data_IF_024392352691
#
_entry.id   IF_024392352691
#
_cell.length_a   1.000
_cell.length_b   1.000
_cell.length_c   1.000
_cell.angle_alpha   90.00
_cell.angle_beta   90.00
_cell.angle_gamma   90.00
#
_symmetry.space_group_name_H-M   'P 1'
#
loop_
_entity.id
_entity.type
_entity.pdbx_description
1 polymer ?
#
# COMPACT_ATOMS: atom_id res chain seq x y z
N UNK A 1 -22.58 18.28 4.25
CA UNK A 1 -21.17 17.89 4.96
C UNK A 1 -20.31 17.16 4.70
N UNK A 2 -20.90 15.87 4.29
CA UNK A 2 -19.70 15.11 3.45
C UNK A 2 -18.37 15.71 2.37
N UNK A 3 -18.72 16.56 2.02
CA UNK A 3 -18.09 17.31 0.77
C UNK A 3 -16.69 18.34 1.69
N UNK A 4 -17.62 19.00 2.65
CA UNK A 4 -16.45 19.62 3.55
C UNK A 4 -15.72 19.04 4.30
N UNK A 5 -16.07 17.65 4.45
CA UNK A 5 -15.48 17.00 5.56
C UNK A 5 -14.40 16.01 4.66
N UNK A 6 -14.88 15.91 3.31
CA UNK A 6 -13.52 15.07 2.29
C UNK A 6 -12.48 16.24 1.96
N UNK A 7 -12.77 17.63 1.45
CA UNK A 7 -12.12 18.52 1.70
C UNK A 7 -10.91 19.14 2.75
N UNK A 8 -11.41 19.04 4.20
CA UNK A 8 -10.59 18.94 5.25
C UNK A 8 -9.68 17.68 5.28
N UNK A 9 -9.64 16.47 4.91
CA UNK A 9 -8.92 15.78 4.68
C UNK A 9 -7.80 15.50 4.10
N UNK A 10 -8.47 16.02 2.52
CA UNK A 10 -7.48 16.35 1.25
C UNK A 10 -6.58 17.35 1.59
N UNK A 11 -6.68 18.51 2.73
CA UNK A 11 -5.68 19.28 3.36
C UNK A 11 -4.89 18.93 4.50
N UNK A 12 -4.79 17.51 5.14
CA UNK A 12 -4.13 16.65 5.22
C UNK A 12 -3.18 15.77 4.53
N UNK A 13 -2.12 15.26 5.33
CA UNK A 13 -1.21 14.53 5.16
C UNK A 13 -1.68 12.92 4.60
N UNK A 14 -3.22 12.49 4.05
CA UNK A 14 -3.61 11.61 4.53
C UNK A 14 -3.30 10.54 2.59
N UNK A 15 -2.89 9.67 2.44
CA UNK A 15 -3.31 9.40 1.00
C UNK A 15 -4.80 9.03 0.15
N UNK A 16 -4.97 9.41 -0.85
CA UNK A 16 -6.07 9.44 -1.40
C UNK A 16 -7.09 8.03 -1.05
N UNK A 17 -6.65 7.34 -1.31
CA UNK A 17 -7.29 6.04 -0.94
C UNK A 17 -7.60 5.85 0.62
N UNK A 18 -6.97 6.27 1.84
CA UNK A 18 -7.48 6.82 2.97
C UNK A 18 -8.59 7.84 2.96
N UNK A 19 -8.57 8.53 2.06
CA UNK A 19 -9.32 9.61 2.08
C UNK A 19 -11.32 9.21 1.63
N UNK A 20 -10.62 8.31 0.42
CA UNK A 20 -12.04 7.94 0.09
C UNK A 20 -12.64 6.70 0.94
N UNK A 21 -11.63 5.95 1.22
CA UNK A 21 -12.77 4.83 2.27
C UNK A 21 -12.84 5.53 3.73
N UNK A 22 -12.52 6.58 4.31
CA UNK A 22 -13.01 7.43 4.83
C UNK A 22 -13.98 8.44 4.66
N UNK A 23 -14.70 8.83 3.75
CA UNK A 23 -15.85 9.88 2.99
C UNK A 23 -16.45 8.47 2.91
N UNK A 24 -16.23 7.48 2.26
CA UNK A 24 -17.19 6.48 2.21
C UNK A 24 -18.37 5.42 3.61
N UNK A 25 -16.94 5.52 4.30
CA UNK A 25 -17.25 4.97 5.63
C UNK A 25 -18.46 5.92 6.77
N UNK A 26 -17.74 7.04 6.33
CA UNK A 26 -18.72 8.29 7.08
C UNK A 26 -20.58 8.58 6.11
N UNK A 27 -20.41 8.24 4.87
CA UNK A 27 -21.47 8.30 4.37
C UNK A 27 -22.40 6.84 4.32
N UNK A 28 -21.74 5.79 4.51
CA UNK A 28 -22.48 5.15 5.17
C UNK A 28 -23.28 4.83 5.79
N UNK A 29 -22.12 5.16 6.86
CA UNK A 29 -23.09 5.36 8.67
C UNK A 29 -24.17 6.59 8.76
N UNK A 30 -24.19 7.44 7.96
CA UNK A 30 -25.10 8.52 8.01
C UNK A 30 -26.31 7.68 7.10
N UNK A 31 -26.10 7.35 6.41
CA UNK A 31 -27.14 6.43 5.34
C UNK A 31 -28.03 5.77 5.80
N UNK A 32 -27.14 5.09 7.29
CA UNK A 32 -27.80 3.71 7.52
C UNK A 32 -28.09 4.07 9.28
N UNK A 33 -27.76 5.11 9.79
CA UNK A 33 -28.22 5.26 11.34
C UNK A 33 -28.42 6.97 11.45
N UNK A 34 -29.95 6.94 11.72
CA UNK A 34 -30.49 8.13 11.70
C UNK A 34 -30.05 9.37 12.58
N UNK A 35 -28.71 9.40 13.67
CA UNK A 35 -28.22 9.97 14.20
C UNK A 35 -26.86 9.48 14.63
N UNK A 36 -25.84 10.48 15.07
CA UNK A 36 -24.57 10.41 16.02
C UNK A 36 -24.48 10.66 16.79
N UNK A 37 -25.06 9.38 17.59
CA UNK A 37 -24.49 9.14 19.03
C UNK A 37 -24.22 7.93 19.43
N UNK A 38 -24.03 7.85 20.93
CA UNK A 38 -23.24 6.42 21.60
C UNK A 38 -23.54 5.15 20.91
N UNK A 39 -25.24 5.30 21.05
CA UNK A 39 -25.75 3.71 20.83
C UNK A 39 -25.27 3.61 19.56
N UNK A 40 -26.19 4.45 17.78
CA UNK A 40 -25.31 4.39 16.90
C UNK A 40 -24.28 3.62 16.27
N UNK A 41 -23.19 4.44 17.06
CA UNK A 41 -21.66 4.73 17.17
C UNK A 41 -21.67 2.85 17.24
N UNK A 42 -22.20 2.28 18.90
CA UNK A 42 -21.66 0.95 19.24
C UNK A 42 -22.36 -0.21 18.09
N UNK A 43 -23.24 0.11 18.24
CA UNK A 43 -24.24 -0.48 16.94
C UNK A 43 -23.57 -0.84 15.38
N UNK A 44 -23.15 0.50 15.15
CA UNK A 44 -22.24 -0.15 13.77
C UNK A 44 -20.53 -0.76 14.12
N UNK A 45 -20.16 -0.55 15.23
CA UNK A 45 -18.82 -1.11 15.30
C UNK A 45 -18.96 -2.18 15.54
N UNK A 46 -20.16 -2.82 16.30
CA UNK A 46 -20.69 -4.45 16.46
C UNK A 46 -21.11 -5.09 15.19
N UNK A 47 -21.56 -4.18 14.15
CA UNK A 47 -21.91 -4.54 12.61
C UNK A 47 -20.66 -4.79 11.96
N UNK A 48 -19.63 -4.16 12.23
CA UNK A 48 -18.28 -4.10 11.86
C UNK A 48 -17.13 -5.26 12.11
N UNK A 49 -17.35 -5.81 13.41
CA UNK A 49 -16.63 -6.49 13.76
C UNK A 49 -17.38 -7.90 13.68
N UNK A 50 -18.28 -7.73 13.68
CA UNK A 50 -19.31 -9.50 13.06
C UNK A 50 -18.78 -9.62 11.85
N UNK A 51 -18.43 -8.52 10.71
CA UNK A 51 -18.54 -8.45 9.22
C UNK A 51 -17.39 -8.58 8.54
N UNK A 52 -15.98 -7.69 9.69
CA UNK A 52 -15.13 -7.61 8.46
C UNK A 52 -13.84 -8.27 9.82
N UNK A 53 -12.93 -8.35 8.90
CA UNK A 53 -11.31 -8.44 9.35
C UNK A 53 -10.98 -6.97 10.68
N UNK A 54 -10.03 -7.49 11.55
CA UNK A 54 -9.82 -6.35 12.71
C UNK A 54 -9.35 -4.94 12.21
N UNK A 55 -8.26 -5.35 10.83
CA UNK A 55 -8.12 -4.58 10.12
C UNK A 55 -8.71 -3.25 9.34
N UNK A 56 -9.59 -3.71 8.91
CA UNK A 56 -11.04 -3.20 8.12
C UNK A 56 -11.67 -2.41 9.30
N UNK A 57 -12.15 -3.15 9.89
CA UNK A 57 -12.77 -2.60 11.62
C UNK A 57 -12.14 -0.96 11.81
N UNK A 58 -11.22 -1.39 12.25
CA UNK A 58 -9.77 0.00 12.34
C UNK A 58 -9.93 1.13 11.69
N UNK A 59 -9.34 0.88 10.59
CA UNK A 59 -9.88 1.96 9.42
C UNK A 59 -10.90 2.34 9.59
N UNK A 60 -12.26 1.65 9.35
CA UNK A 60 -13.52 2.53 9.49
C UNK A 60 -13.59 2.86 10.59
N UNK A 61 -13.38 2.30 11.53
CA UNK A 61 -13.37 3.47 12.71
C UNK A 61 -12.35 4.38 13.25
N UNK A 62 -11.66 4.80 12.31
CA UNK A 62 -10.98 5.58 12.45
C UNK A 62 -10.86 6.73 11.20
N UNK A 63 -12.11 6.41 10.29
CA UNK A 63 -12.93 7.28 9.86
C UNK A 63 -14.20 8.01 10.01
N UNK A 64 -14.73 7.35 11.07
CA UNK A 64 -15.97 7.78 11.78
C UNK A 64 -15.46 8.80 13.11
N UNK A 65 -14.16 8.29 13.87
CA UNK A 65 -13.42 9.53 14.59
C UNK A 65 -12.83 10.53 13.69
N UNK A 66 -12.54 10.13 12.76
CA UNK A 66 -12.21 11.77 12.16
C UNK A 66 -13.41 12.44 12.00
N UNK A 67 -14.44 12.07 11.69
CA UNK A 67 -15.69 12.54 11.37
C UNK A 67 -16.23 12.88 12.50
N UNK A 68 -16.37 12.49 13.63
CA UNK A 68 -16.37 13.21 14.78
C UNK A 68 -15.71 14.71 15.34
N UNK A 69 -14.36 14.19 15.10
CA UNK A 69 -13.45 15.21 14.91
C UNK A 69 -14.35 16.54 14.27
N UNK A 70 -14.42 16.33 12.90
CA UNK A 70 -14.28 17.55 12.19
C UNK A 70 -16.32 18.08 12.66
N UNK A 71 -16.77 17.30 13.47
CA UNK A 71 -18.11 17.83 13.95
C UNK A 71 -18.35 18.31 15.50
N UNK A 72 -16.78 18.22 16.13
CA UNK A 72 -16.26 18.93 17.45
C UNK A 72 -17.15 18.02 18.66
N UNK A 73 -17.15 16.60 17.76
CA UNK A 73 -17.85 15.54 18.78
C UNK A 73 -17.11 14.73 19.32
N UNK A 74 -16.10 15.41 19.97
CA UNK A 74 -14.94 14.28 20.42
C UNK A 74 -15.26 12.98 21.40
N UNK A 75 -15.45 13.94 22.48
CA UNK A 75 -16.45 13.14 23.63
C UNK A 75 -16.87 11.20 22.91
N UNK A 76 -17.41 11.24 22.04
CA UNK A 76 -18.23 10.48 21.03
C UNK A 76 -17.03 9.51 20.51
N UNK A 77 -15.78 9.74 20.50
CA UNK A 77 -15.15 8.80 19.79
C UNK A 77 -15.13 7.20 20.04
N UNK A 78 -15.17 6.20 19.13
CA UNK A 78 -15.00 4.78 19.59
C UNK A 78 -13.95 4.18 19.65
N UNK A 79 -13.49 3.46 20.74
CA UNK A 79 -12.37 2.79 21.30
C UNK A 79 -12.47 1.85 19.15
N UNK A 80 -10.81 1.30 19.60
CA UNK A 80 -10.87 0.75 18.13
C UNK A 80 -10.24 -1.05 18.96
N UNK A 81 -10.61 -1.75 18.44
CA UNK A 81 -10.48 -2.94 18.33
C UNK A 81 -9.38 -3.26 18.55
N UNK A 82 -8.74 -4.37 19.91
CA UNK A 82 -7.70 -4.29 20.44
C UNK A 82 -6.94 -5.49 19.04
N UNK A 83 -6.07 -5.53 18.33
CA UNK A 83 -5.88 -6.68 17.66
C UNK A 83 -4.20 -7.26 17.95
N UNK A 84 -3.97 -8.47 18.20
CA UNK A 84 -2.80 -8.55 18.46
C UNK A 84 -1.84 -9.03 16.89
N UNK A 85 -0.65 -8.11 17.29
CA UNK A 85 -0.02 -8.06 15.83
C UNK A 85 0.92 -9.48 15.47
N UNK A 86 0.15 -10.05 14.79
CA UNK A 86 1.42 -10.88 14.27
C UNK A 86 2.46 -10.89 13.32
N UNK A 87 3.54 -10.63 14.08
CA UNK A 87 5.14 -10.66 13.92
C UNK A 87 5.52 -11.15 12.69
N UNK A 88 4.63 -12.31 12.04
CA UNK A 88 4.99 -13.25 10.93
C UNK A 88 4.56 -13.82 10.11
N UNK A 89 4.96 -13.74 9.51
CA UNK A 89 3.71 -14.46 7.76
C UNK A 89 3.63 -16.02 8.14
N UNK A 90 2.69 -16.38 7.92
CA UNK A 90 2.49 -17.95 7.62
C UNK A 90 2.72 -18.44 6.14
N UNK A 91 2.46 -17.85 5.20
CA UNK A 91 3.47 -18.32 3.61
C UNK A 91 4.41 -17.78 3.31
N UNK A 92 5.57 -17.89 3.69
CA UNK A 92 7.17 -17.30 3.37
C UNK A 92 7.41 -18.36 2.18
N UNK A 93 7.85 -17.35 0.82
CA UNK A 93 8.17 -18.33 -0.33
C UNK A 93 9.33 -18.77 0.27
N UNK A 94 10.07 -20.01 0.06
CA UNK A 94 11.35 -20.16 0.09
C UNK A 94 12.21 -20.02 -0.58
N UNK A 95 13.44 -19.94 -0.78
CA UNK A 95 14.93 -19.68 -1.59
C UNK A 95 14.58 -20.71 -2.69
N UNK A 96 14.61 -22.12 -2.56
CA UNK A 96 14.11 -22.84 -3.61
C UNK A 96 12.82 -22.37 -4.43
N UNK A 97 11.30 -22.31 -4.19
CA UNK A 97 10.62 -21.60 -4.83
C UNK A 97 11.01 -20.50 -5.64
N UNK A 98 11.71 -19.63 -4.63
CA UNK A 98 11.72 -18.37 -5.62
C UNK A 98 13.00 -19.12 -6.83
N UNK A 99 13.55 -19.86 -6.59
CA UNK A 99 14.78 -20.05 -7.67
C UNK A 99 13.77 -20.93 -9.06
N UNK A 100 12.77 -22.00 -8.56
CA UNK A 100 12.25 -22.59 -9.38
C UNK A 100 11.18 -21.50 -10.54
N UNK A 101 10.35 -20.43 -9.60
CA UNK A 101 9.98 -19.79 -10.21
C UNK A 101 10.62 -18.56 -11.45
N UNK A 102 11.45 -18.12 -11.01
CA UNK A 102 12.48 -17.25 -11.31
C UNK A 102 12.79 -17.98 -12.77
N UNK A 103 13.63 -19.54 -12.83
CA UNK A 103 14.22 -19.93 -13.87
C UNK A 103 13.27 -20.30 -14.63
N UNK A 104 11.79 -20.85 -14.45
CA UNK A 104 10.83 -21.35 -15.00
C UNK A 104 10.19 -19.65 -15.83
N UNK A 105 10.05 -18.33 -15.49
CA UNK A 105 9.93 -17.69 -16.18
C UNK A 105 10.67 -17.31 -16.94
N UNK A 106 11.98 -17.32 -17.17
CA UNK A 106 13.20 -17.22 -18.03
C UNK A 106 13.23 -18.03 -18.80
N UNK A 107 12.89 -19.78 -19.17
CA UNK A 107 12.93 -20.58 -19.73
C UNK A 107 11.42 -20.24 -20.89
N UNK A 108 10.51 -20.21 -19.92
CA UNK A 108 9.18 -19.65 -21.03
C UNK A 108 9.32 -18.20 -21.67
N UNK A 109 9.87 -17.69 -21.37
CA UNK A 109 9.82 -15.95 -22.64
C UNK A 109 9.67 -15.23 -21.40
N UNK A 110 9.12 -15.53 -20.06
CA UNK A 110 8.16 -14.37 -19.79
C UNK A 110 9.67 -13.34 -18.96
N UNK A 111 10.10 -12.48 -20.09
CA UNK A 111 11.45 -12.04 -19.06
C UNK A 111 10.88 -10.64 -18.49
N UNK A 112 9.70 -9.82 -18.52
CA UNK A 112 9.40 -8.90 -17.95
C UNK A 112 9.44 -9.30 -16.88
N UNK A 113 8.28 -10.43 -16.22
CA UNK A 113 8.25 -11.21 -14.89
C UNK A 113 9.33 -12.00 -14.33
N UNK A 114 9.86 -12.38 -15.10
CA UNK A 114 11.39 -12.85 -14.46
C UNK A 114 12.44 -11.38 -14.00
N UNK A 115 12.13 -10.42 -14.63
CA UNK A 115 13.25 -9.13 -14.09
C UNK A 115 12.57 -8.73 -12.79
N UNK A 116 10.89 -8.29 -12.75
CA UNK A 116 10.11 -8.03 -11.69
C UNK A 116 9.93 -8.69 -10.50
N UNK A 117 10.36 -10.11 -10.57
CA UNK A 117 10.61 -11.39 -9.60
C UNK A 117 11.88 -10.89 -9.23
N UNK A 118 12.87 -10.88 -10.13
CA UNK A 118 14.34 -10.66 -9.07
C UNK A 118 14.78 -9.25 -8.53
N UNK A 119 14.45 -8.32 -9.52
CA UNK A 119 14.26 -7.17 -8.88
C UNK A 119 13.56 -6.87 -7.22
N UNK A 120 12.84 -8.05 -7.17
CA UNK A 120 11.72 -7.51 -5.67
C UNK A 120 12.75 -8.82 -5.06
N UNK A 121 12.95 -9.54 -5.07
CA UNK A 121 13.58 -10.41 -4.32
C UNK A 121 14.60 -10.04 -4.07
N UNK A 122 15.55 -9.48 -4.83
CA UNK A 122 16.97 -8.99 -4.71
C UNK A 122 16.81 -7.37 -4.13
N UNK A 123 16.34 -6.48 -4.31
CA UNK A 123 16.19 -5.17 -3.84
C UNK A 123 15.73 -4.74 -2.54
N UNK A 124 14.64 -5.76 -2.41
CA UNK A 124 13.50 -5.68 -1.09
C UNK A 124 12.85 -4.60 -1.67
N UNK A 125 12.74 -4.30 -3.18
CA UNK A 125 11.51 -3.25 -3.21
C UNK A 125 10.17 -3.56 -2.99
N UNK A 126 9.37 -2.92 -2.52
CA UNK A 126 7.83 -2.81 -2.67
C UNK A 126 7.10 -2.90 -3.77
N UNK A 127 5.86 -3.15 -4.54
CA UNK A 127 5.61 -3.56 -5.54
C UNK A 127 5.80 -1.61 -6.35
N UNK A 128 4.66 -1.04 -4.97
CA UNK A 128 5.04 0.35 -5.73
C UNK A 128 6.00 1.19 -5.84
N UNK A 129 7.15 0.41 -4.88
CA UNK A 129 8.53 0.90 -5.21
C UNK A 129 9.18 0.97 -6.62
N UNK A 130 9.05 -0.74 -7.04
CA UNK A 130 9.45 -1.10 -8.34
C UNK A 130 9.09 -0.34 -9.43
N UNK A 131 7.37 0.11 -9.45
CA UNK A 131 7.28 1.04 -10.73
C UNK A 131 8.16 2.32 -10.68
N UNK A 132 9.00 2.78 -9.70
CA UNK A 132 9.83 3.64 -9.85
C UNK A 132 10.73 3.60 -9.95
N UNK A 133 11.21 2.21 -10.56
CA UNK A 133 12.66 1.51 -11.51
C UNK A 133 12.66 2.46 -12.78
N UNK A 134 14.03 2.93 -13.05
CA UNK A 134 13.93 3.50 -14.23
C UNK A 134 15.38 2.73 -14.73
N UNK A 135 15.78 3.12 -16.24
CA UNK A 135 17.11 2.40 -16.92
C UNK A 135 18.36 2.81 -16.34
N UNK A 136 18.15 4.42 -15.81
CA UNK A 136 19.58 5.25 -15.31
C UNK A 136 19.29 4.52 -14.10
N UNK A 137 18.73 4.23 -12.99
CA UNK A 137 18.99 3.64 -11.75
C UNK A 137 19.64 2.29 -11.70
N UNK A 138 19.26 1.74 -13.20
CA UNK A 138 20.01 0.52 -13.38
C UNK A 138 21.91 0.65 -13.69
N UNK A 139 21.96 1.51 -14.55
CA UNK A 139 23.01 1.95 -14.64
C UNK A 139 24.10 2.51 -13.39
N UNK A 140 23.54 3.57 -12.90
CA UNK A 140 23.84 3.72 -11.90
C UNK A 140 24.05 3.15 -10.70
N UNK A 141 23.02 1.81 -10.52
CA UNK A 141 22.90 0.93 -9.10
C UNK A 141 21.81 1.02 -7.99
N UNK A 142 21.30 2.25 -7.99
CA UNK A 142 20.64 2.48 -6.73
C UNK A 142 19.20 3.92 -7.32
N UNK A 143 18.63 3.06 -6.45
CA UNK A 143 17.37 4.46 -6.70
C UNK A 143 17.13 4.91 -4.97
N UNK A 144 17.29 6.43 -4.84
CA UNK A 144 16.36 7.07 -3.71
C UNK A 144 15.03 7.19 -3.82
N UNK A 145 14.43 6.58 -2.87
CA UNK A 145 12.82 6.92 -2.98
C UNK A 145 12.55 7.64 -1.37
N UNK A 146 10.90 8.49 -1.75
CA UNK A 146 10.81 9.45 -0.43
C UNK A 146 9.77 8.60 0.11
N UNK A 147 10.13 8.48 1.62
CA UNK A 147 9.00 7.83 2.17
C UNK A 147 8.03 8.59 2.51
N UNK A 148 6.59 8.10 3.16
CA UNK A 148 5.70 8.60 4.20
C UNK A 148 6.81 9.57 5.41
N UNK A 149 6.57 10.97 5.81
CA UNK A 149 7.40 11.24 6.55
C UNK A 149 8.40 11.90 6.36
N UNK A 150 8.97 12.21 4.93
CA UNK A 150 9.91 12.80 4.66
C UNK A 150 11.29 12.29 4.89
N UNK A 151 11.05 11.13 4.72
CA UNK A 151 12.87 10.15 5.18
C UNK A 151 12.72 9.41 3.18
N UNK A 152 14.81 9.58 3.52
CA UNK A 152 14.97 9.38 2.38
C UNK A 152 15.39 7.67 2.11
N UNK A 153 14.72 6.77 1.45
CA UNK A 153 15.37 5.37 1.57
C UNK A 153 16.06 4.78 0.25
N UNK A 154 17.14 4.64 0.33
CA UNK A 154 17.90 4.08 -0.68
C UNK A 154 18.03 2.74 -0.92
N UNK A 155 17.65 2.04 -2.34
CA UNK A 155 17.14 0.84 -2.73
C UNK A 155 18.47 0.41 -3.61
N UNK A 156 19.57 -0.22 -3.45
CA UNK A 156 20.96 -0.67 -4.36
C UNK A 156 20.41 -1.77 -5.36
N UNK A 157 20.50 -2.04 -6.02
CA UNK A 157 20.66 -2.66 -7.11
C UNK A 157 21.82 -3.55 -7.31
N UNK A 158 21.94 -5.09 -7.19
CA UNK A 158 23.04 -5.93 -7.31
C UNK A 158 23.71 -6.29 -8.27
N UNK A 159 24.85 -6.03 -8.38
CA UNK A 159 25.86 -6.12 -9.90
C UNK A 159 25.08 -7.14 -10.83
N UNK A 160 25.10 -8.21 -10.24
CA UNK A 160 24.68 -9.11 -10.87
C UNK A 160 23.46 -9.03 -11.70
N UNK A 161 22.63 -8.37 -11.23
CA UNK A 161 21.07 -7.79 -11.73
C UNK A 161 20.94 -6.99 -12.42
N UNK A 162 22.05 -5.93 -12.39
CA UNK A 162 22.22 -4.67 -12.99
C UNK A 162 23.15 -5.15 -14.62
N UNK A 163 24.02 -6.25 -14.50
CA UNK A 163 24.56 -6.51 -16.04
C UNK A 163 23.67 -7.08 -16.86
N UNK A 164 22.99 -8.28 -16.35
CA UNK A 164 21.73 -9.16 -16.98
C UNK A 164 20.80 -7.84 -17.21
N UNK A 165 20.09 -7.25 -16.50
CA UNK A 165 18.96 -6.25 -16.93
C UNK A 165 19.29 -5.13 -17.79
N UNK A 166 20.69 -4.90 -17.68
CA UNK A 166 21.43 -3.89 -18.74
C UNK A 166 21.65 -4.55 -20.38
N UNK A 167 21.73 -6.05 -20.23
CA UNK A 167 21.27 -6.77 -21.51
C UNK A 167 20.19 -6.87 -22.13
N UNK A 168 19.05 -6.99 -21.15
CA UNK A 168 17.82 -7.28 -21.34
C UNK A 168 17.42 -5.44 -21.58
N UNK A 169 17.33 -4.47 -21.55
CA UNK A 169 17.13 -3.15 -21.86
C UNK A 169 17.86 -3.03 -23.30
N UNK A 170 18.58 -3.30 -23.65
CA UNK A 170 19.47 -2.95 -25.09
C UNK A 170 19.05 -3.86 -25.84
N UNK A 171 18.39 -4.88 -25.71
CA UNK A 171 17.59 -5.88 -26.29
C UNK A 171 16.58 -5.37 -26.76
N UNK A 172 15.72 -4.65 -25.30
CA UNK A 172 13.84 -4.19 -26.12
C UNK A 172 14.18 -3.10 -26.08
N UNK A 173 15.40 -2.06 -26.31
CA UNK A 173 15.97 -0.92 -27.19
C UNK A 173 15.21 0.50 -25.90
N UNK A 174 15.47 -0.28 -24.77
CA UNK A 174 14.64 0.59 -23.85
C UNK A 174 16.28 1.61 -23.18
N UNK A 175 16.63 2.58 -23.38
CA UNK A 175 17.81 3.33 -22.98
C UNK A 175 17.78 4.14 -21.74
N UNK A 176 16.40 4.67 -21.44
CA UNK A 176 16.02 5.29 -20.66
C UNK A 176 14.27 5.49 -20.31
N UNK A 177 14.10 5.75 -19.04
CA UNK A 177 12.46 5.97 -18.49
C UNK A 177 12.68 4.59 -17.65
N UNK A 178 11.06 4.50 -17.46
CA UNK A 178 10.95 3.29 -16.46
C UNK A 178 10.95 1.99 -17.20
N UNK A 179 11.00 1.42 -16.63
CA UNK A 179 11.46 -0.27 -16.64
C UNK A 179 10.31 -0.83 -16.80
N UNK A 180 9.20 -1.11 -15.89
CA UNK A 180 8.14 -1.43 -15.92
C UNK A 180 7.34 -0.81 -15.59
N UNK A 181 5.68 -0.70 -16.66
CA UNK A 181 4.84 -0.14 -16.85
C UNK A 181 4.11 -0.67 -15.81
N UNK A 182 3.33 0.23 -14.90
CA UNK A 182 1.70 -0.39 -14.33
C UNK A 182 1.02 -1.04 -15.11
#
# INVERSE_FOLDING_TARGET
>A
MITKFKDQLAKSNLAKNTVTSYVWTVQYFLNHYEEVNKKNLLTYKGYLVENFKPQTVNLRLQGINKYLEFIKQDKLKVKFVKVQQKNFLENVISDADYKFLKTRLKTDGYDEWYFIVWFMAATGARVSELLHIKAEHVQVGYLDLYSKGGKIRRLYIPKNLRTEAAKWLREKGSISGYIFLP
#
